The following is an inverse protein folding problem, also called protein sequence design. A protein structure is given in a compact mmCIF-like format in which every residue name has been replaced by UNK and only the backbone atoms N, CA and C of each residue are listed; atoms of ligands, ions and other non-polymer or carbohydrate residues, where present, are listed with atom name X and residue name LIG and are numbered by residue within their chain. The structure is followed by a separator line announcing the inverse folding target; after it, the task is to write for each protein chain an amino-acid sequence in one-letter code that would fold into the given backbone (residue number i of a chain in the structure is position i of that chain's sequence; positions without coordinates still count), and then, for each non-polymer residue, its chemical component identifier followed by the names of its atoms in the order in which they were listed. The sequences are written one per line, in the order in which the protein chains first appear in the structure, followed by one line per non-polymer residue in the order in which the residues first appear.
data_IF_754363617124
#
_entry.id   IF_754363617124
#
_cell.length_a   1.000
_cell.length_b   1.000
_cell.length_c   1.000
_cell.angle_alpha   90.00
_cell.angle_beta   90.00
_cell.angle_gamma   90.00
#
_symmetry.space_group_name_H-M   'P 1'
#
loop_
_entity.id
_entity.type
_entity.pdbx_description
1 polymer ?
#
# COMPACT_ATOMS: atom_id res chain seq x y z
N UNK A 1 14.21 -9.42 -14.25
CA UNK A 1 13.93 -9.21 -12.98
C UNK A 1 15.14 -8.48 -12.06
N UNK A 2 15.74 -7.49 -12.38
CA UNK A 2 17.48 -7.09 -12.14
C UNK A 2 17.03 -6.03 -11.01
N UNK A 3 16.95 -6.52 -9.79
CA UNK A 3 17.32 -5.65 -8.66
C UNK A 3 18.60 -4.78 -8.61
N UNK A 4 18.32 -3.75 -8.64
CA UNK A 4 19.68 -2.70 -8.29
C UNK A 4 19.87 -2.24 -6.77
N UNK A 5 20.52 -3.05 -5.93
CA UNK A 5 20.61 -2.78 -4.33
C UNK A 5 22.05 -1.80 -4.78
N UNK A 6 21.56 -0.35 -4.19
CA UNK A 6 22.49 0.65 -3.76
C UNK A 6 23.15 0.70 -2.70
N UNK A 7 24.32 0.01 -2.46
CA UNK A 7 24.77 -0.15 -0.85
C UNK A 7 25.46 1.40 -0.52
N UNK A 8 25.04 2.12 0.27
CA UNK A 8 25.46 3.29 0.90
C UNK A 8 26.91 2.90 2.02
N UNK A 9 28.03 3.11 1.69
CA UNK A 9 28.96 3.06 2.33
C UNK A 9 28.73 4.07 3.87
N UNK A 10 28.82 3.96 5.20
CA UNK A 10 29.45 4.42 6.06
C UNK A 10 31.24 5.17 6.21
N UNK A 11 31.59 5.77 6.44
CA UNK A 11 33.11 6.13 6.41
C UNK A 11 32.61 6.26 7.70
N UNK A 12 33.47 5.62 9.03
CA UNK A 12 34.11 5.90 10.22
C UNK A 12 35.63 6.39 10.59
N UNK A 13 35.05 8.12 10.83
CA UNK A 13 36.42 8.95 11.43
C UNK A 13 37.23 7.95 12.40
N UNK A 14 38.52 8.10 12.53
CA UNK A 14 39.71 7.95 13.79
C UNK A 14 40.47 8.92 13.29
N UNK A 15 40.99 9.30 15.06
CA UNK A 15 41.91 10.64 15.25
C UNK A 15 43.35 10.23 14.88
N UNK A 16 44.08 11.15 14.59
CA UNK A 16 45.43 10.78 14.24
C UNK A 16 46.14 10.63 15.62
N UNK A 17 47.67 9.64 15.28
CA UNK A 17 48.84 9.99 16.07
C UNK A 17 49.91 9.72 15.07
N UNK A 18 51.06 11.15 15.25
CA UNK A 18 52.43 11.14 14.83
C UNK A 18 53.22 9.83 16.04
N UNK A 19 54.34 9.30 14.95
CA UNK A 19 55.72 9.90 14.82
C UNK A 19 56.54 9.52 13.85
N UNK A 20 57.95 9.93 13.62
CA UNK A 20 58.45 9.87 12.68
C UNK A 20 59.94 9.19 13.05
N UNK A 21 60.36 8.76 11.77
CA UNK A 21 62.19 9.17 11.71
C UNK A 21 63.00 7.43 12.00
N UNK A 22 63.71 6.95 10.80
CA UNK A 22 64.97 7.37 10.44
C UNK A 22 65.50 5.67 10.79
N UNK A 23 65.87 4.97 9.77
CA UNK A 23 67.45 4.89 9.32
C UNK A 23 67.96 3.32 10.09
N UNK A 24 67.96 2.85 8.42
CA UNK A 24 69.76 2.27 7.93
C UNK A 24 70.71 1.66 8.67
N UNK A 25 70.94 0.31 9.00
CA UNK A 25 72.15 -0.44 8.94
C UNK A 25 72.43 -1.67 8.95
N UNK A 26 73.34 -2.28 7.86
CA UNK A 26 73.23 -4.20 7.70
C UNK A 26 74.32 -4.81 8.36
N UNK A 27 74.36 -5.44 8.29
CA UNK A 27 75.34 -6.90 8.15
C UNK A 27 75.83 -7.79 9.45
N UNK A 28 75.93 -8.94 9.64
CA UNK A 28 76.93 -10.16 9.67
C UNK A 28 77.45 -10.00 10.71
N UNK A 29 77.44 -11.20 11.67
CA UNK A 29 77.87 -13.00 10.78
C UNK A 29 78.45 -14.06 12.56
N UNK A 30 77.86 -15.14 11.48
CA UNK A 30 78.64 -16.52 12.28
C UNK A 30 78.53 -16.73 13.56
N UNK A 31 77.98 -18.20 14.44
CA UNK A 31 78.72 -19.23 14.25
C UNK A 31 77.99 -20.35 14.34
N UNK A 32 78.54 -21.56 13.65
CA UNK A 32 77.95 -22.75 14.20
C UNK A 32 77.97 -23.84 14.85
N UNK A 33 77.72 -24.61 15.42
CA UNK A 33 77.49 -25.81 15.89
C UNK A 33 76.70 -27.26 15.65
N UNK A 34 77.19 -28.21 15.41
CA UNK A 34 76.32 -29.16 14.82
C UNK A 34 76.44 -30.05 16.00
N UNK A 35 75.30 -30.92 16.52
CA UNK A 35 75.13 -32.39 16.38
C UNK A 35 74.65 -33.66 15.85
N UNK A 36 75.08 -34.73 15.73
CA UNK A 36 74.15 -35.45 15.29
C UNK A 36 73.80 -36.63 16.43
N UNK A 37 72.23 -36.81 16.09
CA UNK A 37 72.48 -38.61 15.95
C UNK A 37 70.90 -39.28 15.71
N UNK A 38 70.48 -39.76 14.83
CA UNK A 38 69.64 -40.86 14.60
C UNK A 38 68.80 -41.29 15.26
N UNK A 39 67.34 -41.45 14.76
CA UNK A 39 66.49 -42.46 13.75
C UNK A 39 65.10 -42.89 14.47
N UNK A 40 64.82 -42.90 13.02
CA UNK A 40 63.67 -43.24 12.81
C UNK A 40 62.03 -43.11 13.59
N UNK A 41 61.12 -41.90 12.62
CA UNK A 41 59.74 -43.10 11.57
C UNK A 41 59.65 -41.79 11.04
N UNK A 42 58.93 -42.38 9.87
CA UNK A 42 57.64 -42.29 8.75
C UNK A 42 56.94 -41.08 9.18
N UNK A 43 57.28 -39.81 8.09
CA UNK A 43 56.41 -38.88 7.31
C UNK A 43 56.24 -39.05 6.04
N UNK A 44 56.00 -39.53 5.12
CA UNK A 44 55.44 -39.49 4.09
C UNK A 44 53.92 -39.39 3.97
N UNK A 45 53.29 -38.34 3.51
CA UNK A 45 52.09 -37.86 2.77
C UNK A 45 51.48 -36.88 3.43
N UNK A 46 51.77 -35.31 3.51
CA UNK A 46 50.81 -34.51 3.51
C UNK A 46 50.57 -33.55 2.48
N UNK A 47 50.77 -33.82 0.76
CA UNK A 47 50.64 -33.19 -0.18
C UNK A 47 49.59 -33.89 -0.95
N UNK A 48 48.82 -34.91 -0.73
CA UNK A 48 47.82 -35.22 -1.65
C UNK A 48 46.35 -35.32 -0.85
N UNK A 49 45.82 -34.62 0.01
CA UNK A 49 44.29 -34.59 0.68
C UNK A 49 43.02 -33.49 0.81
N UNK A 50 43.49 -32.70 -0.04
CA UNK A 50 43.32 -31.18 -0.29
C UNK A 50 42.35 -31.20 -1.42
N UNK A 51 42.70 -32.38 -2.05
CA UNK A 51 42.09 -31.98 -3.81
C UNK A 51 40.57 -32.32 -4.15
N UNK A 52 40.42 -33.59 -3.25
CA UNK A 52 38.91 -34.81 -3.32
C UNK A 52 37.81 -34.05 -3.05
N UNK A 53 37.74 -33.39 -2.30
CA UNK A 53 36.39 -32.54 -1.41
C UNK A 53 35.85 -31.44 -1.89
N UNK A 54 36.77 -30.43 -2.64
CA UNK A 54 36.19 -29.25 -3.07
C UNK A 54 35.28 -29.37 -4.08
N UNK A 55 35.49 -30.31 -5.30
CA UNK A 55 34.56 -30.87 -6.75
C UNK A 55 33.07 -30.90 -5.63
N UNK A 56 33.21 -32.06 -4.98
CA UNK A 56 32.01 -32.54 -4.22
C UNK A 56 31.21 -31.53 -3.25
N UNK A 57 31.75 -30.53 -2.35
CA UNK A 57 31.42 -29.49 -2.10
C UNK A 57 30.49 -28.47 -3.17
N UNK A 58 31.54 -28.35 -4.10
CA UNK A 58 30.66 -27.42 -5.05
C UNK A 58 29.34 -28.11 -5.58
N UNK A 59 29.44 -29.45 -6.28
CA UNK A 59 28.60 -30.34 -6.58
C UNK A 59 27.33 -30.37 -5.52
N UNK A 60 27.54 -30.33 -4.51
CA UNK A 60 26.76 -30.43 -3.44
C UNK A 60 25.90 -28.49 -3.22
N UNK A 61 27.02 -27.81 -3.70
CA UNK A 61 26.35 -26.44 -3.83
C UNK A 61 25.12 -25.98 -4.69
N UNK A 62 26.01 -26.67 -5.86
CA UNK A 62 25.25 -26.92 -7.38
C UNK A 62 23.89 -27.45 -6.97
N UNK A 63 23.52 -28.49 -6.16
CA UNK A 63 22.85 -29.50 -6.19
C UNK A 63 21.86 -28.91 -5.27
N UNK A 64 21.99 -27.90 -4.35
CA UNK A 64 21.11 -26.91 -3.64
C UNK A 64 20.62 -25.66 -3.93
N UNK A 65 21.41 -25.31 -5.16
CA UNK A 65 21.31 -24.23 -6.14
C UNK A 65 20.56 -24.85 -7.39
N UNK A 66 19.51 -25.55 -6.79
CA UNK A 66 18.09 -26.02 -6.91
C UNK A 66 16.82 -24.65 -7.22
N UNK A 67 17.21 -23.94 -8.03
CA UNK A 67 16.34 -22.20 -8.17
C UNK A 67 15.24 -23.12 -8.32
N UNK A 68 14.71 -23.05 -6.65
CA UNK A 68 13.12 -23.38 -6.67
C UNK A 68 12.38 -22.54 -6.98
N UNK A 69 11.72 -22.66 -8.59
CA UNK A 69 10.92 -21.71 -8.86
C UNK A 69 9.40 -21.59 -8.24
N UNK A 70 9.73 -20.34 -6.86
CA UNK A 70 7.94 -19.69 -5.91
C UNK A 70 6.95 -20.15 -6.94
N UNK A 71 6.36 -21.30 -7.78
CA UNK A 71 4.92 -21.21 -8.44
C UNK A 71 4.10 -21.98 -7.46
N UNK A 72 4.00 -21.87 -6.31
CA UNK A 72 2.79 -22.59 -5.92
C UNK A 72 1.23 -21.99 -5.90
N UNK A 73 0.76 -21.53 -6.82
CA UNK A 73 -0.15 -21.21 -7.08
C UNK A 73 -1.07 -22.52 -7.74
N UNK A 74 -1.93 -22.53 -7.27
CA UNK A 74 -2.79 -23.88 -7.73
C UNK A 74 -3.83 -23.28 -8.56
N UNK A 75 -3.26 -23.75 -9.91
CA UNK A 75 -3.76 -23.05 -11.15
C UNK A 75 -5.27 -23.92 -11.59
N UNK A 76 -5.16 -25.16 -11.78
CA UNK A 76 -6.04 -26.44 -11.68
C UNK A 76 -7.62 -26.27 -11.00
N UNK A 77 -7.41 -26.06 -9.42
CA UNK A 77 -8.57 -26.00 -8.06
C UNK A 77 -8.57 -24.40 -7.52
N UNK A 78 -9.44 -23.92 -8.11
CA UNK A 78 -9.79 -22.62 -8.04
C UNK A 78 -11.13 -22.20 -7.60
N UNK A 79 -11.58 -21.50 -6.45
CA UNK A 79 -12.60 -20.62 -6.18
C UNK A 79 -13.23 -19.86 -6.65
N UNK A 80 -14.33 -20.06 -7.31
CA UNK A 80 -15.13 -19.08 -8.53
C UNK A 80 -16.07 -18.56 -7.44
N UNK A 81 -16.37 -17.18 -7.66
CA UNK A 81 -17.55 -16.06 -7.01
C UNK A 81 -18.02 -15.36 -8.44
N UNK A 82 -19.15 -15.49 -9.27
CA UNK A 82 -19.38 -14.63 -10.29
C UNK A 82 -20.84 -13.99 -9.50
N UNK A 83 -21.40 -13.36 -10.42
CA UNK A 83 -22.11 -12.53 -9.96
C UNK A 83 -23.00 -12.11 -11.46
N UNK A 84 -24.31 -11.10 -11.78
CA UNK A 84 -24.57 -10.59 -12.59
C UNK A 84 -23.79 -9.80 -13.70
N UNK A 85 -23.92 -9.71 -14.68
CA UNK A 85 -23.10 -8.74 -15.57
C UNK A 85 -23.13 -7.11 -15.18
N UNK A 86 -22.33 -6.76 -15.66
CA UNK A 86 -21.86 -5.00 -15.45
C UNK A 86 -22.38 -4.29 -14.21
N UNK A 87 -22.40 -5.24 -13.01
CA UNK A 87 -22.49 -4.62 -11.75
C UNK A 87 -20.52 -4.21 -11.19
N UNK A 88 -19.73 -4.70 -12.06
CA UNK A 88 -18.34 -4.79 -11.83
C UNK A 88 -18.12 -5.63 -10.46
N UNK A 89 -18.63 -6.26 -10.46
CA UNK A 89 -18.35 -7.46 -9.22
C UNK A 89 -16.40 -7.98 -9.48
N UNK A 90 -15.76 -7.36 -8.11
CA UNK A 90 -14.49 -8.18 -8.11
C UNK A 90 -14.26 -6.20 -8.61
N UNK A 91 -13.94 -5.85 -8.22
CA UNK A 91 -13.74 -4.22 -8.75
C UNK A 91 -12.55 -3.67 -7.78
N UNK A 92 -12.94 -4.22 -6.26
CA UNK A 92 -12.07 -4.75 -5.23
C UNK A 92 -12.42 -5.55 -4.18
N UNK A 93 -11.30 -5.90 -3.40
CA UNK A 93 -11.18 -7.26 -3.22
C UNK A 93 -10.38 -7.01 -1.85
N UNK A 94 -10.79 -7.50 -0.69
CA UNK A 94 -9.74 -7.67 0.58
C UNK A 94 -10.20 -8.79 1.43
N UNK A 95 -9.12 -9.35 1.76
CA UNK A 95 -9.54 -10.70 3.10
C UNK A 95 -9.60 -10.13 4.05
N UNK A 96 -10.54 -11.00 4.19
CA UNK A 96 -11.24 -10.78 6.03
C UNK A 96 -11.27 -11.57 7.02
N UNK A 97 -10.06 -11.61 7.62
CA UNK A 97 -10.02 -12.92 8.86
C UNK A 97 -11.06 -12.26 10.22
N UNK A 98 -11.50 -12.99 10.53
CA UNK A 98 -12.86 -12.44 11.47
C UNK A 98 -11.97 -12.81 13.08
N UNK A 99 -12.21 -12.19 13.83
CA UNK A 99 -12.09 -12.24 14.98
C UNK A 99 -12.14 -13.60 15.82
N UNK A 100 -11.05 -14.30 16.66
CA UNK A 100 -11.19 -15.61 17.34
C UNK A 100 -12.56 -15.33 18.07
N UNK A 101 -13.12 -16.58 17.77
CA UNK A 101 -14.57 -17.26 18.70
C UNK A 101 -15.23 -18.60 17.72
N UNK A 102 -14.00 -19.85 18.13
CA UNK A 102 -14.55 -20.80 17.79
C UNK A 102 -14.96 -21.31 16.10
N UNK A 103 -15.07 -20.35 15.01
CA UNK A 103 -15.47 -20.56 13.95
C UNK A 103 -14.38 -19.79 13.00
N UNK A 104 -13.18 -19.59 12.76
CA UNK A 104 -12.79 -19.06 11.75
C UNK A 104 -13.08 -18.98 10.29
N UNK A 105 -14.16 -18.12 9.86
CA UNK A 105 -14.07 -18.19 8.52
C UNK A 105 -13.37 -17.30 8.14
N UNK A 106 -12.58 -16.80 7.37
CA UNK A 106 -11.97 -16.77 6.40
C UNK A 106 -12.95 -16.44 5.29
N UNK A 107 -12.73 -14.37 5.03
CA UNK A 107 -13.81 -14.58 3.67
C UNK A 107 -13.45 -13.45 3.20
N UNK A 108 -13.89 -13.15 2.00
CA UNK A 108 -13.30 -12.22 1.25
C UNK A 108 -14.42 -10.93 0.97
N UNK A 109 -14.28 -10.01 1.16
CA UNK A 109 -14.97 -8.90 1.18
C UNK A 109 -15.08 -7.92 -0.54
N UNK A 110 -16.19 -7.90 -1.02
CA UNK A 110 -15.83 -7.71 -2.44
C UNK A 110 -16.52 -7.00 -2.97
N UNK A 111 -15.91 -5.80 -3.47
CA UNK A 111 -16.77 -4.66 -4.41
C UNK A 111 -17.56 -4.65 -4.92
N UNK A 112 -19.00 -4.67 -5.58
CA UNK A 112 -19.23 -3.90 -6.73
C UNK A 112 -19.97 -3.07 -7.45
N UNK A 113 -19.28 -1.94 -7.72
CA UNK A 113 -19.58 -0.47 -7.78
C UNK A 113 -21.10 0.39 -8.25
N UNK A 114 -21.72 -0.99 -9.53
CA UNK A 114 -22.61 -0.41 -10.34
C UNK A 114 -23.45 -1.81 -10.05
N UNK A 115 -23.70 -2.39 -9.09
CA UNK A 115 -24.81 -3.41 -8.37
C UNK A 115 -25.92 -2.45 -8.06
N UNK A 116 -26.74 -2.71 -8.56
CA UNK A 116 -28.67 -2.25 -8.19
C UNK A 116 -29.26 -2.51 -7.22
N UNK A 117 -29.41 -1.37 -6.41
CA UNK A 117 -29.60 -1.99 -4.91
C UNK A 117 -31.03 -1.37 -4.85
N UNK A 118 -31.79 -1.12 -5.99
CA UNK A 118 -33.50 -0.84 -6.38
C UNK A 118 -34.47 -1.34 -5.52
N UNK A 119 -34.10 -2.55 -5.82
CA UNK A 119 -35.02 -3.71 -4.79
C UNK A 119 -35.22 -3.70 -3.14
N UNK A 120 -34.24 -2.44 -2.72
CA UNK A 120 -34.35 -2.75 -1.24
C UNK A 120 -33.48 -1.16 -0.88
N UNK A 121 -33.50 -0.11 -1.98
CA UNK A 121 -33.19 0.95 -1.65
C UNK A 121 -34.11 2.10 -2.38
N UNK A 122 -34.85 3.23 -1.78
CA UNK A 122 -36.30 3.49 -2.85
C UNK A 122 -35.77 4.58 -3.03
N UNK A 123 -35.86 4.47 -4.34
CA UNK A 123 -35.50 6.12 -5.46
C UNK A 123 -34.20 5.55 -5.46
N UNK A 124 -32.92 4.61 -5.15
CA UNK A 124 -32.03 4.82 -5.87
C UNK A 124 -31.60 3.45 -6.60
N UNK A 125 -30.88 3.94 -7.65
CA UNK A 125 -30.35 2.98 -8.87
C UNK A 125 -28.88 2.68 -8.67
N UNK A 126 -28.42 1.98 -9.01
CA UNK A 126 -27.39 1.86 -9.27
C UNK A 126 -25.92 2.22 -7.83
N UNK A 127 -26.39 2.06 -6.66
CA UNK A 127 -26.12 2.77 -5.72
C UNK A 127 -24.17 2.28 -5.96
N UNK A 128 -24.56 0.56 -6.05
CA UNK A 128 -23.10 -0.14 -5.50
C UNK A 128 -23.29 -0.80 -4.14
N UNK A 129 -22.32 -1.77 -4.50
CA UNK A 129 -22.60 -2.93 -2.87
C UNK A 129 -21.20 -3.60 -3.04
N UNK A 130 -21.05 -3.99 -1.45
CA UNK A 130 -20.18 -5.30 -1.02
C UNK A 130 -21.10 -6.78 -0.79
N UNK A 131 -19.90 -7.58 -1.03
CA UNK A 131 -20.65 -8.89 -0.90
C UNK A 131 -19.50 -9.58 0.44
N UNK A 132 -19.84 -10.24 1.20
CA UNK A 132 -19.41 -11.08 2.22
C UNK A 132 -19.14 -12.51 1.24
N UNK A 133 -18.17 -12.84 0.90
CA UNK A 133 -17.82 -14.17 0.15
C UNK A 133 -17.00 -15.24 1.15
N UNK A 134 -17.50 -16.88 1.18
CA UNK A 134 -16.55 -17.72 1.68
C UNK A 134 -15.51 -18.30 0.92
N UNK A 135 -14.98 -19.56 1.32
CA UNK A 135 -14.00 -20.22 0.89
C UNK A 135 -14.76 -21.03 -0.28
N UNK A 136 -15.97 -21.40 -0.59
CA UNK A 136 -16.27 -22.29 -1.32
C UNK A 136 -17.26 -21.72 -2.50
N UNK A 137 -17.37 -22.28 -3.56
CA UNK A 137 -17.81 -22.11 -4.55
C UNK A 137 -19.07 -21.36 -4.83
N UNK A 138 -19.66 -19.97 -5.28
CA UNK A 138 -21.09 -19.63 -5.10
C UNK A 138 -21.15 -19.10 -3.47
N UNK A 139 -20.63 -19.35 -2.46
CA UNK A 139 -20.84 -19.10 -1.30
C UNK A 139 -20.49 -17.14 -0.94
N UNK A 140 -20.96 -16.27 -1.38
CA UNK A 140 -21.45 -15.10 -1.01
C UNK A 140 -22.53 -14.53 -1.07
N UNK A 141 -22.58 -13.69 0.51
CA UNK A 141 -23.68 -12.95 0.46
C UNK A 141 -23.54 -11.18 0.15
N UNK A 142 -24.99 -10.55 -0.18
CA UNK A 142 -25.11 -9.33 -0.09
C UNK A 142 -25.13 -9.06 1.21
N UNK A 143 -24.30 -7.79 1.12
CA UNK A 143 -24.04 -6.91 3.21
C UNK A 143 -24.76 -5.38 2.10
N UNK A 144 -25.61 -5.66 3.42
CA UNK A 144 -26.52 -4.03 2.90
C UNK A 144 -25.90 -3.11 3.89
N UNK A 145 -25.17 -2.63 3.49
CA UNK A 145 -24.22 -1.46 4.25
C UNK A 145 -25.07 -0.30 4.66
N UNK A 146 -25.95 0.04 3.40
CA UNK A 146 -27.37 1.49 3.61
C UNK A 146 -28.35 0.63 2.90
N UNK A 147 -29.48 0.67 3.52
CA UNK A 147 -30.94 0.71 2.97
C UNK A 147 -31.80 1.31 2.77
N UNK A 148 -31.40 2.93 3.32
CA UNK A 148 -32.23 3.97 3.39
C UNK A 148 -31.82 4.60 2.05
N UNK A 149 -33.06 5.66 1.56
CA UNK A 149 -32.95 6.46 0.03
C UNK A 149 -32.42 7.20 0.23
N UNK A 150 -32.70 8.22 -0.60
CA UNK A 150 -31.74 9.93 -0.19
C UNK A 150 -32.31 10.48 0.70
N UNK A 151 -31.62 10.95 1.65
CA UNK A 151 -31.90 11.56 2.97
C UNK A 151 -32.90 12.94 2.46
N UNK A 152 -33.93 13.81 3.11
CA UNK A 152 -34.21 15.08 2.85
C UNK A 152 -34.16 15.98 4.16
N UNK A 153 -34.10 17.10 3.86
CA UNK A 153 -33.73 18.29 4.87
C UNK A 153 -35.44 18.49 5.71
N UNK A 154 -35.42 19.13 6.64
CA UNK A 154 -36.34 19.26 7.39
C UNK A 154 -37.78 20.50 6.38
N UNK A 155 -37.35 20.90 5.25
CA UNK A 155 -38.03 21.34 4.00
C UNK A 155 -38.90 20.63 2.76
N UNK A 156 -38.43 19.16 2.84
CA UNK A 156 -38.53 17.99 2.48
C UNK A 156 -37.54 17.61 0.73
N UNK A 157 -36.26 19.08 0.62
CA UNK A 157 -35.72 19.19 -0.22
C UNK A 157 -34.75 17.88 0.00
N UNK A 158 -34.46 17.02 -1.20
CA UNK A 158 -33.06 16.20 -1.02
C UNK A 158 -31.98 16.47 -1.02
N UNK A 159 -31.68 15.90 0.21
CA UNK A 159 -29.66 16.66 0.46
C UNK A 159 -28.41 15.84 -0.04
N UNK A 160 -28.85 14.95 -0.62
CA UNK A 160 -27.98 13.93 -1.17
C UNK A 160 -28.17 13.14 -2.39
N UNK A 161 -27.62 12.16 -3.31
CA UNK A 161 -27.80 11.38 -4.31
C UNK A 161 -26.79 10.34 -4.43
N UNK A 162 -27.51 9.10 -3.88
CA UNK A 162 -26.87 7.80 -3.77
C UNK A 162 -27.03 7.16 -5.43
N UNK A 163 -27.96 7.07 -6.16
CA UNK A 163 -27.69 6.60 -7.48
C UNK A 163 -26.25 6.89 -7.83
N UNK A 164 -25.65 5.60 -8.52
CA UNK A 164 -24.66 6.07 -9.25
C UNK A 164 -23.14 6.32 -8.32
N UNK A 165 -23.41 6.38 -6.79
CA UNK A 165 -22.41 6.65 -5.73
C UNK A 165 -21.04 5.27 -6.16
N UNK A 166 -21.24 4.68 -6.33
CA UNK A 166 -20.12 4.05 -6.51
C UNK A 166 -19.47 2.90 -4.62
N UNK A 167 -20.86 2.61 -4.71
CA UNK A 167 -20.26 2.05 -3.18
C UNK A 167 -19.61 0.62 -3.12
N UNK A 168 -18.56 0.13 -2.76
CA UNK A 168 -17.62 -0.98 -2.96
C UNK A 168 -16.57 -0.27 -4.13
N UNK A 169 -16.53 0.56 -4.51
CA UNK A 169 -15.37 0.96 -5.12
C UNK A 169 -13.81 0.76 -4.66
N UNK A 170 -13.88 0.89 -3.24
CA UNK A 170 -12.52 0.90 -2.36
C UNK A 170 -13.65 -0.23 -1.39
N UNK A 171 -12.49 -1.57 -1.16
CA UNK A 171 -13.05 -2.35 0.49
C UNK A 171 -11.62 -2.44 0.67
N UNK A 172 -11.69 -2.28 1.99
CA UNK A 172 -9.93 -2.67 2.79
C UNK A 172 -10.62 -3.31 4.27
N UNK A 173 -9.62 -3.86 4.50
CA UNK A 173 -9.85 -4.73 6.02
C UNK A 173 -8.85 -4.63 6.89
N UNK A 174 -9.04 -4.41 8.34
CA UNK A 174 -8.07 -4.87 9.68
C UNK A 174 -7.43 -6.07 9.12
N UNK A 175 -6.32 -6.35 9.43
CA UNK A 175 -5.30 -7.55 10.18
C UNK A 175 -6.10 -8.55 11.32
N UNK A 176 -5.95 -7.31 12.36
CA UNK A 176 -6.41 -7.77 13.83
C UNK A 176 -8.08 -7.59 14.39
N UNK A 177 -8.81 -6.83 14.25
CA UNK A 177 -9.81 -6.25 15.27
C UNK A 177 -11.05 -6.01 13.95
N UNK A 178 -11.60 -6.98 12.79
CA UNK A 178 -12.49 -7.04 12.13
C UNK A 178 -12.91 -5.48 11.49
N UNK A 179 -12.13 -4.72 11.48
CA UNK A 179 -12.80 -3.63 10.71
C UNK A 179 -12.52 -3.83 9.53
N UNK A 180 -13.75 -3.62 8.38
CA UNK A 180 -14.27 -3.53 7.18
C UNK A 180 -14.26 -2.14 6.85
N UNK A 181 -14.14 -1.87 5.81
CA UNK A 181 -14.32 -0.59 5.07
C UNK A 181 -14.88 -0.64 3.69
N UNK A 182 -15.84 0.55 3.20
CA UNK A 182 -16.29 0.11 1.87
C UNK A 182 -16.73 1.93 1.95
N UNK A 183 -15.92 2.33 0.63
CA UNK A 183 -16.34 3.47 0.15
C UNK A 183 -17.27 3.62 -1.02
N UNK A 184 -17.83 5.13 -1.11
CA UNK A 184 -18.23 5.34 -2.26
C UNK A 184 -18.01 6.57 -2.90
N UNK A 185 -16.69 6.88 -3.70
CA UNK A 185 -16.24 7.77 -4.14
C UNK A 185 -17.13 9.06 -4.75
N UNK A 186 -18.08 8.74 -5.81
CA UNK A 186 -19.40 9.24 -7.05
C UNK A 186 -20.45 9.79 -5.85
N UNK A 187 -20.33 9.49 -4.42
CA UNK A 187 -21.75 10.16 -3.22
C UNK A 187 -21.46 11.44 -3.58
N UNK A 188 -22.74 12.34 -3.73
CA UNK A 188 -22.97 13.93 -3.92
C UNK A 188 -23.84 14.08 -2.55
N UNK A 189 -23.27 15.16 -2.08
CA UNK A 189 -23.59 15.58 -1.13
C UNK A 189 -24.76 17.34 -1.51
N UNK A 190 -25.34 17.70 -0.98
CA UNK A 190 -25.92 18.86 -1.48
C UNK A 190 -25.80 20.19 -0.85
N UNK A 191 -24.92 21.11 -0.43
CA UNK A 191 -24.29 21.79 -0.16
C UNK A 191 -25.03 22.76 0.07
N UNK A 192 -26.27 23.32 0.98
CA UNK A 192 -27.35 24.27 1.31
C UNK A 192 -26.20 25.26 2.06
N UNK A 193 -26.37 26.56 1.13
CA UNK A 193 -26.55 27.94 1.23
C UNK A 193 -27.78 28.81 1.67
N UNK A 194 -27.78 29.47 2.67
CA UNK A 194 -29.11 30.16 3.39
C UNK A 194 -29.80 30.90 2.53
N UNK A 195 -29.17 31.54 1.25
CA UNK A 195 -29.10 32.28 0.41
C UNK A 195 -29.48 31.87 -1.41
N UNK A 196 -28.45 31.66 -1.73
CA UNK A 196 -28.44 30.76 -2.95
C UNK A 196 -28.33 29.48 -3.01
N UNK A 197 -28.70 28.17 -4.30
CA UNK A 197 -28.24 27.77 -5.08
C UNK A 197 -28.33 26.30 -4.64
N UNK A 198 -28.56 25.22 -4.88
CA UNK A 198 -28.62 23.74 -4.16
C UNK A 198 -27.39 23.60 -5.02
N UNK A 199 -26.43 22.99 -4.28
CA UNK A 199 -25.19 23.03 -5.57
C UNK A 199 -24.84 21.23 -5.03
N UNK A 200 -24.23 20.62 -5.76
CA UNK A 200 -24.18 19.18 -6.33
C UNK A 200 -22.43 18.82 -5.92
N UNK A 201 -22.07 18.23 -4.96
CA UNK A 201 -20.76 18.57 -4.83
C UNK A 201 -20.58 16.54 -4.45
N UNK A 202 -19.80 16.15 -5.24
CA UNK A 202 -18.97 14.78 -5.31
C UNK A 202 -17.84 14.78 -4.17
N UNK A 203 -18.58 14.78 -2.93
CA UNK A 203 -17.76 14.94 -1.43
C UNK A 203 -17.34 13.37 -1.31
N UNK A 204 -17.66 12.09 -1.58
CA UNK A 204 -17.44 10.53 -0.92
C UNK A 204 -18.14 10.88 -0.14
N UNK A 205 -18.04 9.66 0.63
CA UNK A 205 -18.52 9.06 1.67
C UNK A 205 -17.62 7.23 1.70
N UNK A 206 -17.70 6.28 3.15
CA UNK A 206 -16.79 5.29 3.28
C UNK A 206 -17.61 5.27 4.55
N UNK A 207 -17.74 3.59 4.81
CA UNK A 207 -18.73 2.97 5.84
C UNK A 207 -17.82 2.32 6.46
N UNK A 208 -17.51 2.16 7.67
CA UNK A 208 -17.11 1.20 8.48
C UNK A 208 -17.73 0.69 9.63
N UNK A 209 -17.41 -0.97 9.84
CA UNK A 209 -18.01 -2.07 10.33
C UNK A 209 -16.96 -3.20 10.87
N UNK A 210 -17.51 -3.65 12.19
CA UNK A 210 -16.36 -4.68 12.52
C UNK A 210 -17.90 -5.70 12.36
N UNK A 211 -18.47 -6.17 12.15
CA UNK A 211 -19.70 -7.40 12.42
C UNK A 211 -20.41 -7.50 11.09
N UNK A 212 -20.28 -6.61 10.15
CA UNK A 212 -21.16 -6.75 8.93
C UNK A 212 -22.98 -6.40 9.59
N UNK A 213 -23.25 -5.65 10.27
CA UNK A 213 -24.39 -5.34 10.82
C UNK A 213 -24.93 -3.93 11.35
N UNK A 214 -23.75 -3.58 12.32
CA UNK A 214 -23.96 -1.68 12.23
C UNK A 214 -22.80 -1.51 11.70
N UNK A 215 -23.37 -0.33 10.80
CA UNK A 215 -22.24 0.10 10.22
C UNK A 215 -22.06 2.06 10.26
N UNK A 216 -20.81 2.68 10.58
CA UNK A 216 -20.84 3.90 10.47
C UNK A 216 -20.33 4.89 9.48
N UNK A 217 -21.21 5.95 9.38
CA UNK A 217 -20.68 6.55 8.09
C UNK A 217 -19.48 7.62 8.32
N UNK A 218 -18.74 7.65 7.37
CA UNK A 218 -17.55 8.52 7.52
C UNK A 218 -17.36 9.23 6.29
N UNK A 219 -17.63 10.23 6.33
CA UNK A 219 -17.83 11.71 5.10
C UNK A 219 -16.73 12.44 5.45
N UNK A 220 -15.38 12.61 5.44
CA UNK A 220 -14.59 13.84 5.95
C UNK A 220 -14.61 15.30 4.87
N UNK A 221 -15.13 15.08 4.41
CA UNK A 221 -15.43 15.83 3.02
C UNK A 221 -16.69 16.72 2.77
N UNK A 222 -17.59 16.02 3.65
CA UNK A 222 -19.03 16.81 4.06
C UNK A 222 -19.22 17.71 4.71
N UNK A 223 -18.73 18.76 4.33
CA UNK A 223 -18.25 20.25 5.32
C UNK A 223 -19.12 21.32 4.81
N UNK A 224 -18.74 22.73 5.17
CA UNK A 224 -18.93 23.77 4.30
C UNK A 224 -18.08 24.24 3.55
N UNK A 225 -17.08 23.58 3.46
CA UNK A 225 -15.89 23.43 2.47
C UNK A 225 -16.07 23.33 0.82
N UNK A 226 -17.40 23.81 0.51
CA UNK A 226 -17.90 23.49 -1.29
C UNK A 226 -16.85 23.82 -2.09
N UNK A 227 -17.24 23.52 -3.25
CA UNK A 227 -16.53 23.51 -4.69
C UNK A 227 -15.34 22.79 -4.90
N UNK A 228 -15.07 22.76 -5.95
CA UNK A 228 -13.71 22.20 -6.94
C UNK A 228 -12.23 23.14 -5.94
N UNK A 229 -13.01 24.21 -5.57
CA UNK A 229 -11.16 25.20 -5.29
C UNK A 229 -11.23 24.56 -3.65
N UNK A 230 -11.99 23.67 -3.15
CA UNK A 230 -11.77 23.39 -1.78
C UNK A 230 -11.91 21.77 -1.93
N UNK A 231 -13.40 21.45 -0.96
CA UNK A 231 -13.75 20.11 -0.48
C UNK A 231 -14.75 19.28 -1.17
N UNK A 232 -15.55 20.68 -2.10
CA UNK A 232 -16.53 20.11 -2.43
C UNK A 232 -16.32 18.97 -3.87
N UNK A 233 -15.31 18.64 -4.47
CA UNK A 233 -14.96 17.57 -5.26
C UNK A 233 -13.85 16.74 -4.58
N UNK A 234 -13.60 16.30 -3.45
CA UNK A 234 -12.75 15.71 -2.85
C UNK A 234 -12.99 14.08 -3.06
N UNK A 235 -14.12 13.45 -3.90
CA UNK A 235 -14.13 12.47 -3.82
C UNK A 235 -12.94 11.21 -2.54
N UNK A 236 -13.53 11.83 -1.37
CA UNK A 236 -13.40 10.91 0.00
C UNK A 236 -13.41 9.70 0.20
N UNK A 237 -12.87 8.12 -0.09
CA UNK A 237 -12.84 7.11 -0.48
C UNK A 237 -12.39 6.77 -1.55
N UNK A 238 -11.59 7.45 -2.33
CA UNK A 238 -11.09 7.10 -4.02
C UNK A 238 -9.81 6.48 -3.56
N UNK A 239 -9.14 6.17 -2.49
CA UNK A 239 -8.63 4.94 -1.90
C UNK A 239 -8.57 5.32 -0.29
N UNK A 240 -8.83 3.55 0.70
CA UNK A 240 -8.72 3.75 1.66
C UNK A 240 -7.80 2.85 2.19
N UNK A 241 -7.44 2.85 3.59
CA UNK A 241 -6.22 1.67 3.91
C UNK A 241 -7.07 1.40 5.45
N UNK A 242 -6.65 0.36 6.26
CA UNK A 242 -7.37 0.20 7.65
C UNK A 242 -5.36 -0.01 7.90
N UNK A 243 -5.71 0.47 9.39
CA UNK A 243 -4.21 -0.16 10.08
C UNK A 243 -4.48 -1.48 10.09
N UNK A 244 -3.22 -2.38 10.39
CA UNK A 244 -3.32 -4.01 11.07
C UNK A 244 -4.16 -3.84 12.49
N UNK A 245 -4.37 -3.30 13.28
CA UNK A 245 -4.86 -3.27 14.60
C UNK A 245 -5.78 -2.56 14.33
N UNK A 246 -6.93 -2.25 13.53
CA UNK A 246 -8.03 -1.99 12.94
C UNK A 246 -8.23 -0.63 14.04
N UNK A 247 -7.90 -0.13 14.34
CA UNK A 247 -7.89 1.40 15.60
C UNK A 247 -7.85 2.46 14.67
N UNK A 248 -7.15 2.90 13.39
CA UNK A 248 -7.20 3.45 12.04
C UNK A 248 -7.67 3.51 10.90
N UNK A 249 -8.20 4.06 10.53
CA UNK A 249 -8.65 4.65 8.55
C UNK A 249 -8.16 5.56 8.62
N UNK A 250 -7.60 5.50 7.03
CA UNK A 250 -6.92 6.59 6.14
C UNK A 250 -7.85 6.61 5.06
N UNK A 251 -8.27 7.60 4.51
CA UNK A 251 -8.95 7.93 3.75
C UNK A 251 -8.26 8.98 2.60
N UNK A 252 -8.56 8.79 1.39
CA UNK A 252 -7.66 9.26 0.41
C UNK A 252 -8.91 9.99 -0.86
N UNK A 253 -8.84 11.48 -1.15
CA UNK A 253 -9.77 12.37 -1.09
C UNK A 253 -8.28 13.34 -2.53
N UNK A 254 -8.45 12.60 -3.45
CA UNK A 254 -7.49 12.99 -4.72
C UNK A 254 -8.23 14.64 -5.40
N UNK A 255 -9.88 14.72 -5.36
CA UNK A 255 -10.25 16.08 -5.90
C UNK A 255 -10.29 17.46 -4.73
N UNK A 256 -9.90 16.88 -3.50
CA UNK A 256 -9.65 18.34 -2.45
C UNK A 256 -8.49 19.33 -3.34
N UNK A 257 -8.68 21.12 -2.67
CA UNK A 257 -7.89 21.91 -3.56
C UNK A 257 -7.57 21.92 -4.75
N UNK A 258 -8.57 22.28 -5.59
CA UNK A 258 -8.28 22.30 -6.95
C UNK A 258 -7.72 20.90 -7.49
N UNK A 259 -8.24 20.02 -7.16
CA UNK A 259 -7.14 18.15 -7.13
C UNK A 259 -5.80 18.26 -6.64
N UNK A 260 -5.33 19.08 -5.92
CA UNK A 260 -4.26 18.81 -5.09
C UNK A 260 -4.38 17.56 -4.15
N UNK A 261 -5.36 17.08 -3.90
CA UNK A 261 -5.62 16.15 -3.08
C UNK A 261 -5.47 16.16 -1.68
N UNK A 262 -6.21 14.97 -0.88
CA UNK A 262 -5.90 14.78 0.75
C UNK A 262 -6.19 13.48 1.17
N UNK A 263 -5.54 13.54 2.20
CA UNK A 263 -5.67 12.28 3.24
C UNK A 263 -6.10 12.99 4.19
N UNK A 264 -6.92 11.53 4.68
CA UNK A 264 -7.84 11.82 6.18
C UNK A 264 -7.07 10.71 7.40
N UNK A 265 -6.68 10.70 8.49
CA UNK A 265 -6.60 9.89 9.56
C UNK A 265 -7.64 9.71 10.52
N UNK A 266 -8.71 9.01 11.05
CA UNK A 266 -9.58 8.54 11.98
C UNK A 266 -9.26 7.38 12.77
N UNK A 267 -9.34 8.13 13.89
CA UNK A 267 -9.15 7.26 15.04
C UNK A 267 -10.51 6.82 15.25
N UNK A 268 -11.26 5.14 14.25
CA UNK A 268 -11.98 4.51 14.31
C UNK A 268 -12.48 3.83 16.15
N UNK A 269 -12.08 4.02 17.27
CA UNK A 269 -11.89 3.50 17.97
C UNK A 269 -12.81 5.05 19.24
N UNK A 270 -12.39 6.61 18.76
CA UNK A 270 -12.88 7.43 19.60
C UNK A 270 -12.96 8.05 18.35
N UNK A 271 -14.36 8.33 17.99
CA UNK A 271 -14.47 9.33 16.77
C UNK A 271 -14.62 10.45 17.16
N UNK A 272 -15.04 10.93 18.32
CA UNK A 272 -15.33 12.09 18.79
C UNK A 272 -14.08 12.59 19.03
N UNK A 273 -13.16 12.28 18.85
CA UNK A 273 -11.77 13.47 19.06
C UNK A 273 -10.54 13.44 18.68
N UNK A 274 -10.36 12.94 17.21
CA UNK A 274 -8.85 13.16 16.58
C UNK A 274 -9.17 12.55 14.73
N UNK A 275 -9.28 13.46 14.09
CA UNK A 275 -9.39 13.47 12.83
C UNK A 275 -7.88 14.00 12.59
N UNK A 276 -7.00 13.46 11.73
CA UNK A 276 -6.19 14.24 11.08
C UNK A 276 -6.01 13.98 9.24
N UNK A 277 -5.99 15.74 8.67
CA UNK A 277 -5.83 15.77 7.34
C UNK A 277 -4.08 16.29 7.36
N UNK A 278 -3.88 15.86 5.82
CA UNK A 278 -2.95 16.83 4.87
C UNK A 278 -3.86 18.30 4.36
N UNK A 279 -2.91 19.57 5.16
CA UNK A 279 -3.36 20.69 4.53
C UNK A 279 -3.11 21.18 3.06
N UNK A 280 -4.10 21.94 2.78
CA UNK A 280 -4.22 22.75 1.22
C UNK A 280 -2.23 22.46 1.33
N UNK A 281 -1.70 22.92 -0.58
CA UNK A 281 -0.51 23.69 -0.26
C UNK A 281 -0.47 24.24 -1.19
N UNK A 282 0.75 25.71 -2.13
CA UNK A 282 0.46 25.87 -2.80
C UNK A 282 0.02 25.20 -3.94
N UNK A 283 -0.31 26.34 -4.99
CA UNK A 283 -0.90 26.23 -6.17
C UNK A 283 0.11 25.67 -7.43
N UNK A 284 1.44 25.38 -7.50
CA UNK A 284 2.20 24.61 -8.12
C UNK A 284 1.64 22.98 -7.58
N UNK A 285 0.85 22.67 -6.91
CA UNK A 285 0.60 21.05 -6.21
C UNK A 285 -0.40 20.39 -6.93
N UNK A 286 -1.36 21.93 -7.40
CA UNK A 286 -2.51 22.02 -7.92
C UNK A 286 -3.08 20.58 -8.89
N UNK A 287 -3.50 19.66 -9.53
CA UNK A 287 -3.69 18.81 -10.08
C UNK A 287 -2.79 17.43 -10.02
N UNK A 288 -2.24 17.06 -8.62
CA UNK A 288 -1.81 16.10 -8.07
C UNK A 288 -2.19 14.94 -7.69
N UNK A 289 -3.23 15.01 -7.32
CA UNK A 289 -4.19 14.14 -6.79
C UNK A 289 -3.74 13.14 -5.72
N UNK A 290 -3.58 13.71 -4.83
CA UNK A 290 -3.08 13.26 -3.51
C UNK A 290 -4.07 12.33 -2.68
N UNK A 291 -3.76 11.23 -2.33
CA UNK A 291 -4.38 10.10 -1.85
C UNK A 291 -5.21 9.40 -3.05
N UNK A 292 -4.35 9.11 -4.36
CA UNK A 292 -4.97 8.60 -5.42
C UNK A 292 -5.29 6.85 -4.91
N UNK A 293 -4.30 6.47 -4.29
CA UNK A 293 -3.48 5.59 -3.71
C UNK A 293 -3.22 5.24 -2.21
N UNK A 294 -3.02 4.29 -1.77
CA UNK A 294 -2.41 3.97 -0.31
C UNK A 294 -2.33 3.00 -0.09
N UNK A 295 -1.30 2.65 1.17
CA UNK A 295 -1.16 0.96 2.07
C UNK A 295 -0.49 2.06 3.25
N UNK A 296 -0.83 1.05 3.88
CA UNK A 296 -0.37 1.19 5.61
C UNK A 296 1.43 0.13 5.31
N UNK A 297 2.20 0.67 7.28
CA UNK A 297 3.31 -0.28 7.03
C UNK A 297 4.55 0.60 7.99
N UNK A 298 5.03 -0.24 8.38
CA UNK A 298 6.37 0.11 9.66
C UNK A 298 7.90 0.18 8.53
N UNK A 299 7.60 1.59 8.19
CA UNK A 299 8.79 2.57 7.20
C UNK A 299 9.43 3.38 7.84
N UNK A 300 9.62 3.24 9.06
CA UNK A 300 10.68 3.94 9.92
C UNK A 300 11.19 3.49 11.32
N UNK A 301 11.00 2.22 11.44
CA UNK A 301 10.99 1.30 12.95
C UNK A 301 10.46 2.16 14.05
N UNK A 302 9.41 2.70 14.02
CA UNK A 302 9.01 3.76 15.49
C UNK A 302 7.72 2.74 15.93
N UNK A 303 7.91 1.52 15.83
CA UNK A 303 6.92 0.46 15.91
C UNK A 303 5.09 0.96 15.97
N UNK A 304 4.92 2.12 15.34
CA UNK A 304 3.70 3.13 14.68
C UNK A 304 3.44 2.05 12.89
N UNK A 305 2.18 2.25 12.48
CA UNK A 305 1.91 2.04 11.08
C UNK A 305 2.00 3.66 10.86
N UNK A 306 2.94 3.60 9.59
CA UNK A 306 2.67 4.68 8.57
C UNK A 306 1.57 4.63 7.52
N UNK A 307 1.46 5.84 6.95
CA UNK A 307 0.84 5.72 5.37
C UNK A 307 1.61 6.24 4.43
N UNK A 308 1.94 4.99 3.37
CA UNK A 308 2.17 5.52 1.91
C UNK A 308 1.37 6.47 1.39
N UNK A 309 1.25 7.22 0.50
CA UNK A 309 -0.35 7.56 -0.09
C UNK A 309 0.47 8.22 -1.25
N UNK A 310 -0.08 7.77 -2.43
CA UNK A 310 0.12 7.97 -4.20
C UNK A 310 -0.32 9.41 -4.48
N UNK A 311 0.41 10.11 -5.42
CA UNK A 311 -0.03 10.98 -5.41
C UNK A 311 1.03 11.56 -7.35
N UNK A 312 -0.11 10.38 -7.99
CA UNK A 312 0.59 10.47 -9.22
C UNK A 312 0.83 10.99 -10.36
N UNK A 313 0.38 12.56 -10.43
CA UNK A 313 0.67 13.83 -11.28
C UNK A 313 0.95 14.73 -10.66
N UNK A 314 1.77 14.78 -9.38
CA UNK A 314 2.81 15.42 -8.71
C UNK A 314 4.15 15.61 -9.24
N UNK A 315 5.05 16.32 -8.38
CA UNK A 315 5.84 16.37 -9.01
C UNK A 315 6.59 17.02 -10.58
N UNK A 316 5.71 17.80 -10.87
CA UNK A 316 5.04 18.11 -12.39
C UNK A 316 5.26 17.12 -13.28
N UNK A 317 4.08 15.93 -13.22
CA UNK A 317 3.71 14.71 -13.79
C UNK A 317 4.71 13.73 -13.76
N UNK A 318 5.95 13.52 -13.23
CA UNK A 318 6.98 12.73 -12.67
C UNK A 318 5.75 11.59 -11.65
N UNK A 319 5.45 12.36 -11.25
CA UNK A 319 4.37 11.13 -9.74
C UNK A 319 5.18 11.09 -8.92
N UNK A 320 4.84 11.15 -7.80
CA UNK A 320 4.84 11.20 -6.32
C UNK A 320 4.46 10.10 -5.45
N UNK A 321 5.24 10.17 -4.32
CA UNK A 321 4.61 8.98 -3.35
C UNK A 321 4.99 9.83 -1.91
N UNK A 322 3.74 9.90 -1.50
CA UNK A 322 4.17 10.87 0.18
C UNK A 322 4.21 9.97 1.34
N UNK A 323 5.41 9.54 2.49
CA UNK A 323 5.09 9.01 3.44
C UNK A 323 5.05 9.51 4.68
N UNK A 324 3.52 9.27 5.46
CA UNK A 324 3.34 9.95 6.62
C UNK A 324 3.40 9.30 7.94
N UNK A 325 3.73 9.64 8.52
CA UNK A 325 2.92 9.22 10.25
C UNK A 325 1.42 9.04 10.19
N UNK A 326 0.95 8.88 11.10
CA UNK A 326 -0.16 7.95 11.66
C UNK A 326 -1.11 9.95 11.61
N UNK A 327 -0.45 10.91 12.27
CA UNK A 327 -0.95 12.56 12.35
C UNK A 327 -0.54 13.32 11.14
N UNK A 328 -0.81 12.27 10.22
CA UNK A 328 -0.43 13.26 8.82
C UNK A 328 0.91 14.28 8.84
N UNK A 329 2.51 13.70 9.68
CA UNK A 329 3.27 14.57 9.28
C UNK A 329 4.17 13.81 8.57
N UNK A 330 5.04 14.45 7.63
CA UNK A 330 5.76 13.96 6.90
C UNK A 330 7.09 13.06 7.26
N UNK A 331 7.16 12.27 6.97
CA UNK A 331 8.30 11.49 6.79
C UNK A 331 9.27 11.49 5.72
N UNK A 332 9.60 11.24 5.18
CA UNK A 332 9.96 11.18 3.30
C UNK A 332 8.79 10.92 2.26
N UNK A 333 9.60 11.49 1.30
CA UNK A 333 8.54 11.11 -0.09
C UNK A 333 9.42 10.32 -1.09
N UNK A 334 8.77 9.80 -1.98
CA UNK A 334 10.02 9.38 -3.28
C UNK A 334 9.14 9.76 -4.56
N UNK A 335 10.16 10.24 -5.60
CA UNK A 335 9.42 11.22 -6.82
C UNK A 335 10.02 9.89 -8.26
N UNK A 336 8.91 9.93 -9.16
CA UNK A 336 8.99 9.04 -10.34
C UNK A 336 10.33 9.78 -11.23
N UNK A 337 10.53 8.54 -12.20
CA UNK A 337 11.68 9.23 -13.11
C UNK A 337 11.83 9.56 -14.96
N UNK A 338 10.15 9.32 -15.25
CA UNK A 338 9.74 9.23 -16.19
C UNK A 338 8.51 10.34 -15.94
N UNK A 339 8.21 11.45 -16.45
CA UNK A 339 6.88 12.68 -17.08
C UNK A 339 6.11 11.50 -17.52
N UNK A 340 4.73 11.28 -16.42
CA UNK A 340 3.67 10.57 -17.37
C UNK A 340 3.49 9.52 -17.22
N UNK A 341 4.35 8.54 -16.23
CA UNK A 341 4.66 6.89 -15.56
C UNK A 341 3.80 7.00 -14.96
N UNK A 342 3.06 7.81 -14.15
CA UNK A 342 1.87 7.54 -13.41
C UNK A 342 2.27 7.07 -12.26
N UNK A 343 3.92 7.04 -11.74
CA UNK A 343 4.19 6.28 -10.56
C UNK A 343 3.58 6.97 -9.30
N UNK A 344 2.89 5.94 -8.35
CA UNK A 344 1.93 6.20 -7.07
C UNK A 344 0.89 5.66 -7.75
N UNK A 345 0.61 4.92 -8.70
CA UNK A 345 -0.63 4.98 -9.19
C UNK A 345 -0.90 3.94 -8.36
N UNK A 346 -0.33 2.67 -8.03
CA UNK A 346 -0.60 2.05 -6.79
C UNK A 346 0.54 1.24 -5.63
N UNK A 347 -0.07 1.01 -4.44
CA UNK A 347 1.43 0.93 -3.65
C UNK A 347 0.46 -0.32 -2.97
N UNK A 348 1.97 -1.10 -2.62
CA UNK A 348 1.83 -1.90 -1.56
C UNK A 348 3.12 -2.29 -0.41
N UNK A 349 2.83 -3.00 0.91
CA UNK A 349 3.69 -2.71 1.54
C UNK A 349 3.71 -4.36 1.95
N UNK A 350 5.16 -4.49 2.51
CA UNK A 350 5.45 -5.89 3.32
C UNK A 350 6.49 -5.93 3.45
N UNK A 351 7.30 -6.50 4.17
CA UNK A 351 9.01 -7.06 4.73
C UNK A 351 9.15 -8.03 3.23
N UNK A 352 9.94 -7.81 2.52
CA UNK A 352 10.31 -8.33 0.95
C UNK A 352 11.45 -8.61 1.37
N UNK A 353 12.65 -8.77 2.54
CA UNK A 353 13.84 -9.18 2.78
C UNK A 353 14.16 -9.96 4.43
N UNK A 354 13.18 -9.65 5.36
CA UNK A 354 12.78 -10.67 6.17
C UNK A 354 13.66 -9.38 7.29
N UNK A 355 13.75 -7.94 6.92
CA UNK A 355 14.88 -7.39 8.40
C UNK A 355 13.43 -7.27 9.39
N UNK A 356 12.50 -6.67 9.42
CA UNK A 356 11.66 -6.46 10.44
C UNK A 356 10.68 -5.18 9.72
N UNK A 357 11.34 -4.59 8.55
CA UNK A 357 10.70 -3.33 8.17
C UNK A 357 9.70 -3.47 7.05
N UNK A 358 8.76 -2.88 6.96
CA UNK A 358 7.76 -3.19 5.25
C UNK A 358 8.83 -2.08 4.39
N UNK A 359 8.80 -2.91 3.47
CA UNK A 359 9.17 -2.43 1.76
C UNK A 359 8.26 -2.08 1.08
N UNK A 360 8.29 -0.69 0.40
CA UNK A 360 7.57 -0.04 -0.17
C UNK A 360 7.29 -0.52 -1.46
N UNK A 361 6.25 -1.09 -2.42
CA UNK A 361 6.17 -1.30 -3.66
C UNK A 361 5.55 -0.37 -4.03
N UNK A 362 5.79 0.41 -5.53
CA UNK A 362 4.92 1.41 -6.11
C UNK A 362 5.76 1.04 -7.37
N UNK A 363 3.77 1.18 -8.18
CA UNK A 363 3.51 1.05 -9.30
C UNK A 363 3.34 1.98 -9.78
N UNK A 364 4.25 2.36 -11.63
CA UNK A 364 4.27 3.81 -12.36
C UNK A 364 3.65 2.53 -13.98
N UNK A 365 2.54 2.03 -14.10
CA UNK A 365 1.74 1.13 -15.18
C UNK A 365 1.88 2.29 -16.27
N UNK A 366 2.31 3.47 -16.40
CA UNK A 366 2.08 4.18 -17.75
C UNK A 366 3.73 4.59 -18.65
N UNK A 367 4.78 3.31 -17.19
CA UNK A 367 6.02 4.06 -18.08
C UNK A 367 6.52 3.25 -19.42
N UNK A 368 7.03 4.03 -20.24
CA UNK A 368 7.22 3.43 -21.23
C UNK A 368 9.24 3.02 -21.37
N UNK A 369 9.48 2.15 -22.02
CA UNK A 369 10.99 1.24 -21.67
C UNK A 369 11.52 2.43 -22.95
N UNK A 370 12.45 3.18 -23.36
CA UNK A 370 13.34 3.65 -23.91
C UNK A 370 14.11 2.79 -24.95
N UNK A 371 13.66 3.44 -26.23
CA UNK A 371 14.56 2.41 -27.26
C UNK A 371 13.71 1.11 -27.19
N UNK A 372 12.58 0.85 -27.06
CA UNK A 372 12.03 -0.39 -27.20
C UNK A 372 11.68 -1.04 -28.70
N UNK A 373 12.09 -1.88 -29.22
CA UNK A 373 12.36 -2.29 -30.75
C UNK A 373 10.43 -2.64 -31.14
N UNK A 374 9.62 -3.16 -30.29
CA UNK A 374 8.60 -4.10 -30.06
C UNK A 374 7.45 -2.64 -30.47
N UNK A 375 8.13 -1.32 -30.37
CA UNK A 375 6.87 -0.32 -30.40
C UNK A 375 6.22 0.45 -29.07
N UNK A 376 6.23 -0.39 -28.33
CA UNK A 376 5.47 -0.52 -27.52
C UNK A 376 5.40 0.43 -26.25
N UNK A 377 4.89 1.08 -26.13
CA UNK A 377 4.42 2.35 -25.20
C UNK A 377 4.14 1.70 -24.11
N UNK A 378 3.99 2.45 -22.86
CA UNK A 378 3.26 1.83 -21.46
C UNK A 378 3.34 0.58 -21.37
N UNK A 379 4.74 0.43 -20.94
CA UNK A 379 5.14 -1.65 -20.54
C UNK A 379 5.33 -1.57 -19.24
N UNK A 380 5.11 -0.13 -18.07
CA UNK A 380 4.49 -0.52 -16.79
C UNK A 380 5.82 -0.91 -16.22
N UNK A 381 5.76 -0.13 -15.02
CA UNK A 381 6.90 -0.81 -14.56
C UNK A 381 6.67 -0.78 -12.87
N UNK A 382 7.66 -1.43 -12.10
CA UNK A 382 7.19 -1.66 -10.01
C UNK A 382 8.77 -1.70 -9.94
#
# INVERSE_FOLDING_TARGET
MQLSTTKRQRERHLPPNNTKNNATTSNSSAHACSYSSNNNSSVSSITKLYSSRVPLLLLLVLLLACSSHGYNIDLPSYVTHVREPNTMFGFSIALHKGASGYAQSNSLIVGAPKFDTSSYQQGVVEAGAVFKCGMSDGDCNLVKFDSSGNHRNTYGDVIERKSYQWLGATVSTSRDNDLIVACAPRYVFHTMTPNKSLRYDPVGTCFTSRNLTHFNEVSPCRTNNWGYHRQGSCQAGFSAAASTRGDRLYIGAPGSWYWQGQTYSYDVTRPENQVYSTAESSSQDDDSYLGYSMTTGNFNDDRFEDIAIGMPRGAGLLGKVVVNHWNMTNIFNFTGHQIGEYFGYALAACDVDGNGLDDLIIGAPMYSEPGNVEGKYDVGRV
#
